data_IF_455220348569
#
_entry.id   IF_455220348569
#
_cell.length_a   1.000
_cell.length_b   1.000
_cell.length_c   1.000
_cell.angle_alpha   90.00
_cell.angle_beta   90.00
_cell.angle_gamma   90.00
#
_symmetry.space_group_name_H-M   'P 1'
#
loop_
_entity.id
_entity.type
_entity.pdbx_description
1 polymer ?
#
# COMPACT_ATOMS: atom_id res chain seq x y z
N UNK A 1 10.48 -14.62 2.90
CA UNK A 1 10.38 -13.82 1.94
C UNK A 1 10.21 -12.41 2.56
N UNK A 2 10.61 -11.19 2.62
CA UNK A 2 10.16 -10.23 3.52
C UNK A 2 8.71 -9.73 3.48
N UNK A 3 8.65 -10.15 2.43
CA UNK A 3 6.52 -9.32 2.33
C UNK A 3 5.47 -10.72 3.45
N UNK A 4 6.25 -11.74 3.54
CA UNK A 4 5.54 -12.66 4.15
C UNK A 4 5.87 -11.81 5.89
N UNK A 5 6.97 -12.30 6.13
CA UNK A 5 7.84 -11.43 7.27
C UNK A 5 6.91 -10.51 7.69
N UNK A 6 6.54 -9.09 7.25
CA UNK A 6 5.84 -7.85 7.96
C UNK A 6 4.28 -8.38 7.75
N UNK A 7 4.05 -9.19 7.03
CA UNK A 7 2.11 -10.12 7.47
C UNK A 7 2.56 -10.76 8.30
N UNK A 8 3.59 -11.09 8.83
CA UNK A 8 3.42 -12.31 10.53
C UNK A 8 3.73 -10.87 11.97
N UNK A 9 4.71 -9.93 11.25
CA UNK A 9 4.49 -8.71 12.36
C UNK A 9 3.49 -8.32 12.62
N UNK A 10 2.93 -7.70 11.87
CA UNK A 10 1.74 -7.30 11.73
C UNK A 10 0.66 -7.94 12.47
N UNK A 11 0.24 -8.69 12.32
CA UNK A 11 -0.68 -10.06 12.63
C UNK A 11 -0.41 -10.41 13.75
N UNK A 12 0.97 -10.74 14.59
CA UNK A 12 1.13 -11.10 15.63
C UNK A 12 0.79 -9.80 16.91
N UNK A 13 0.69 -8.28 16.83
CA UNK A 13 0.16 -7.33 17.28
C UNK A 13 -1.10 -7.85 17.65
N UNK A 14 -2.45 -8.39 17.02
CA UNK A 14 -3.90 -8.23 16.44
C UNK A 14 -3.76 -9.65 17.70
N UNK A 15 -2.66 -11.24 17.19
CA UNK A 15 -3.20 -12.34 17.69
C UNK A 15 -1.38 -12.99 17.58
N UNK A 16 -1.51 -13.54 19.09
CA UNK A 16 -0.47 -14.80 19.48
C UNK A 16 -0.98 -15.68 18.32
N UNK A 17 0.47 -16.26 17.66
CA UNK A 17 0.31 -17.54 17.23
C UNK A 17 -0.55 -17.77 16.00
N UNK A 18 -0.50 -16.66 15.36
CA UNK A 18 -1.84 -17.08 14.24
C UNK A 18 -0.72 -17.80 12.92
N UNK A 19 -1.12 -18.79 12.32
CA UNK A 19 -0.47 -19.74 11.04
C UNK A 19 -1.67 -18.86 9.95
N UNK A 20 -0.65 -18.65 8.30
CA UNK A 20 -1.05 -18.69 7.56
C UNK A 20 -1.20 -19.52 6.48
N UNK A 21 -2.12 -19.39 5.94
CA UNK A 21 -2.13 -20.63 4.75
C UNK A 21 -0.76 -19.83 3.57
N UNK A 22 -0.54 -20.57 2.67
CA UNK A 22 0.20 -19.79 1.67
C UNK A 22 -0.49 -19.30 0.80
N UNK A 23 -1.71 -19.71 0.49
CA UNK A 23 -2.29 -18.50 -0.94
C UNK A 23 -3.12 -17.10 0.11
N UNK A 24 -3.23 -17.61 1.30
CA UNK A 24 -3.56 -16.48 2.27
C UNK A 24 -2.36 -15.28 2.32
N UNK A 25 -1.28 -15.28 2.16
CA UNK A 25 -0.24 -14.36 2.06
C UNK A 25 0.17 -13.95 0.22
N UNK A 26 0.10 -15.30 -0.15
CA UNK A 26 -0.06 -14.29 -1.86
C UNK A 26 -1.24 -13.95 -2.66
N UNK A 27 -2.17 -13.76 -1.60
CA UNK A 27 -3.90 -12.88 -2.08
C UNK A 27 -3.63 -11.57 -1.08
N UNK A 28 -2.81 -11.80 0.04
CA UNK A 28 -2.45 -10.12 0.67
C UNK A 28 -1.39 -9.91 -0.32
N UNK A 29 -0.55 -9.96 -0.74
CA UNK A 29 0.47 -9.90 -1.94
C UNK A 29 -0.35 -8.92 -2.82
N UNK A 30 -0.96 -9.96 -3.53
CA UNK A 30 -1.03 -9.36 -4.59
C UNK A 30 -2.50 -7.92 -4.57
N UNK A 31 -3.22 -8.36 -3.76
CA UNK A 31 -3.77 -6.99 -2.85
C UNK A 31 -3.30 -5.43 -2.71
N UNK A 32 -2.34 -5.80 -2.05
CA UNK A 32 -1.24 -4.83 -1.45
C UNK A 32 -0.58 -4.22 -2.62
N UNK A 33 -0.01 -5.00 -3.71
CA UNK A 33 0.77 -4.48 -4.86
C UNK A 33 -0.36 -4.07 -5.81
N UNK A 34 -1.54 -4.08 -6.03
CA UNK A 34 -2.74 -3.20 -6.88
C UNK A 34 -2.93 -2.33 -6.24
N UNK A 35 -3.17 -1.84 -4.89
CA UNK A 35 -3.17 -1.00 -4.38
C UNK A 35 -2.01 -0.54 -4.30
N UNK A 36 -1.00 0.03 -4.22
CA UNK A 36 0.09 0.32 -4.57
C UNK A 36 0.36 0.93 -5.77
N UNK A 37 -0.04 0.61 -6.41
CA UNK A 37 0.04 -0.03 -8.30
C UNK A 37 -1.09 1.66 -8.49
N UNK A 38 -1.80 1.49 -8.13
CA UNK A 38 -3.29 2.20 -8.38
C UNK A 38 -2.45 3.99 -7.76
N UNK A 39 -2.11 3.67 -6.14
CA UNK A 39 -1.91 5.01 -5.79
C UNK A 39 -0.92 5.27 -6.53
N UNK A 40 0.22 4.98 -6.58
CA UNK A 40 1.39 5.59 -7.48
C UNK A 40 1.07 5.75 -8.76
N UNK A 41 0.09 5.59 -9.67
CA UNK A 41 -0.67 6.05 -11.09
C UNK A 41 -1.28 7.43 -10.61
N UNK A 42 -2.58 7.85 -9.39
CA UNK A 42 -2.98 8.97 -8.85
C UNK A 42 -1.81 9.99 -8.09
N UNK A 43 -0.86 9.28 -7.25
CA UNK A 43 0.04 10.00 -7.30
C UNK A 43 1.21 11.00 -8.80
N UNK A 44 1.38 9.98 -9.50
CA UNK A 44 1.79 10.57 -10.88
C UNK A 44 1.36 11.48 -11.11
N UNK A 45 -0.21 11.37 -11.16
CA UNK A 45 -1.33 12.10 -12.27
C UNK A 45 -1.28 13.65 -11.29
N UNK A 46 -0.61 13.82 -9.76
CA UNK A 46 -0.98 15.16 -9.03
C UNK A 46 0.59 15.31 -9.13
N UNK A 47 1.67 14.89 -9.02
CA UNK A 47 2.79 15.09 -9.80
C UNK A 47 3.00 15.88 -10.80
N UNK A 48 2.37 15.22 -11.99
CA UNK A 48 1.98 15.80 -13.49
C UNK A 48 1.26 16.99 -13.37
N UNK A 49 0.37 17.25 -12.42
CA UNK A 49 -0.51 18.49 -12.40
C UNK A 49 0.24 19.91 -11.48
N UNK A 50 0.86 19.20 -10.63
CA UNK A 50 2.10 20.43 -9.91
C UNK A 50 3.21 20.46 -11.04
N UNK A 51 3.59 20.33 -12.55
CA UNK A 51 4.67 20.09 -13.18
C UNK A 51 5.75 19.72 -12.79
N UNK A 52 5.14 18.43 -12.36
CA UNK A 52 6.95 17.79 -12.01
C UNK A 52 6.61 16.19 -12.51
N UNK A 53 7.90 16.06 -12.52
CA UNK A 53 8.44 14.28 -12.48
C UNK A 53 8.39 13.29 -11.86
N UNK A 54 9.20 14.27 -10.72
CA UNK A 54 9.51 13.19 -9.48
C UNK A 54 8.28 13.67 -8.60
N UNK A 55 7.94 12.23 -7.92
CA UNK A 55 6.60 12.18 -7.04
C UNK A 55 7.27 12.15 -5.84
N UNK A 56 6.23 13.34 -4.60
CA UNK A 56 6.71 13.69 -3.53
C UNK A 56 5.53 12.82 -2.44
N UNK A 57 5.70 12.62 -1.46
CA UNK A 57 4.89 12.64 -0.02
C UNK A 57 3.82 13.53 0.13
N UNK A 58 3.66 14.90 -0.23
CA UNK A 58 2.61 15.45 -0.50
C UNK A 58 1.52 15.20 -1.58
N UNK A 59 2.34 14.49 -2.77
CA UNK A 59 1.25 13.96 -3.92
C UNK A 59 0.52 12.42 -3.57
N UNK A 60 1.42 11.77 -2.64
CA UNK A 60 0.49 11.09 -1.56
C UNK A 60 0.05 11.15 -1.25
N UNK A 61 -0.26 12.18 -0.14
CA UNK A 61 -1.03 12.45 0.65
C UNK A 61 -2.47 13.22 -0.05
N UNK A 62 -2.05 14.26 -1.23
CA UNK A 62 -3.35 14.56 -2.03
C UNK A 62 -3.92 13.32 -2.89
N UNK A 63 -3.10 12.46 -3.51
CA UNK A 63 -4.01 11.11 -3.74
C UNK A 63 -4.96 10.45 -2.75
N UNK A 64 -4.37 9.93 -1.28
CA UNK A 64 -5.22 9.65 -0.66
C UNK A 64 -6.38 10.14 -0.35
N UNK A 65 -6.02 12.06 0.05
CA UNK A 65 -7.21 12.60 0.04
C UNK A 65 -8.40 12.97 -0.69
N UNK A 66 -7.60 12.83 -2.17
CA UNK A 66 -9.05 12.66 -2.87
C UNK A 66 -9.46 11.30 -3.11
N UNK A 67 -8.74 10.60 -2.99
CA UNK A 67 -9.49 8.95 -2.79
C UNK A 67 -10.65 8.53 -1.87
N UNK A 68 -10.23 10.13 -0.61
CA UNK A 68 -11.74 9.44 0.19
C UNK A 68 -10.78 8.61 1.24
N UNK A 69 -9.83 8.04 1.57
CA UNK A 69 -8.73 7.35 2.24
C UNK A 69 -8.85 8.28 3.51
N UNK A 70 -9.85 7.79 4.39
CA UNK A 70 -9.44 8.50 5.69
C UNK A 70 -8.39 7.35 6.39
N UNK A 71 -7.01 8.24 6.61
CA UNK A 71 -6.72 7.72 7.77
C UNK A 71 -6.63 8.59 9.36
#
# INVERSE_FOLDING_TARGET
MPFQRLVREIAQIHKSDLRFQSHAVLALQEAAEAYLVGLFEDTNLCAIHAKRVTIMPKDVHLATRIRGERL
#
